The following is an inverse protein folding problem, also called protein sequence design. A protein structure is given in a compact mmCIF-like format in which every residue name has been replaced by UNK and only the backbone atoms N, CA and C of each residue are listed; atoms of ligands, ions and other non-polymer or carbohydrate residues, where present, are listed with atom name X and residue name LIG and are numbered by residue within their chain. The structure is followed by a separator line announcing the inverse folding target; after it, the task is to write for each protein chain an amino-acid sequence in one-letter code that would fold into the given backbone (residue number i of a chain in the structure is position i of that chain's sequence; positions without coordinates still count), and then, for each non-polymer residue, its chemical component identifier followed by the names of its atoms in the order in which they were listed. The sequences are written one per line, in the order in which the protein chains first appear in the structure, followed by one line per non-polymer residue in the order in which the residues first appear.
data_IF_087007228666
#
_entry.id   IF_087007228666
#
_cell.length_a   1.000
_cell.length_b   1.000
_cell.length_c   1.000
_cell.angle_alpha   90.00
_cell.angle_beta   90.00
_cell.angle_gamma   90.00
#
_symmetry.space_group_name_H-M   'P 1'
#
loop_
_entity.id
_entity.type
_entity.pdbx_description
1 polymer ?
#
# COMPACT_ATOMS: atom_id res chain seq x y z
N UNK A 1 16.45 -8.57 -6.67
CA UNK A 1 15.39 -9.32 -6.96
C UNK A 1 15.19 -8.85 -8.30
N UNK A 2 14.66 -9.52 -9.29
CA UNK A 2 14.73 -9.28 -10.38
C UNK A 2 14.18 -7.97 -11.26
N UNK A 3 14.88 -6.77 -12.09
CA UNK A 3 13.72 -5.49 -12.24
C UNK A 3 12.42 -5.36 -12.59
N UNK A 4 12.49 -6.56 -13.72
CA UNK A 4 10.92 -6.50 -14.50
C UNK A 4 9.87 -7.17 -13.57
N UNK A 5 10.62 -8.00 -12.64
CA UNK A 5 9.68 -8.75 -11.45
C UNK A 5 8.86 -7.63 -10.71
N UNK A 6 10.50 -6.38 -10.21
CA UNK A 6 9.96 -5.25 -9.34
C UNK A 6 9.18 -4.74 -9.98
N UNK A 7 9.29 -3.92 -11.10
CA UNK A 7 8.75 -3.38 -11.96
C UNK A 7 6.77 -4.00 -12.18
N UNK A 8 6.88 -5.04 -11.98
CA UNK A 8 5.71 -5.67 -12.15
C UNK A 8 4.45 -5.58 -10.68
N UNK A 9 5.48 -5.71 -9.69
CA UNK A 9 5.08 -5.83 -8.43
C UNK A 9 4.88 -4.40 -7.64
N UNK A 10 5.54 -3.23 -8.49
CA UNK A 10 5.08 -2.17 -8.21
C UNK A 10 3.76 -1.76 -8.97
N UNK A 11 3.32 -1.96 -10.25
CA UNK A 11 2.51 -1.91 -10.97
C UNK A 11 1.57 -2.19 -10.12
N UNK A 12 1.43 -3.47 -10.28
CA UNK A 12 0.04 -4.34 -9.30
C UNK A 12 -0.01 -3.75 -7.98
N UNK A 13 0.60 -2.96 -7.27
CA UNK A 13 0.41 -2.60 -5.98
C UNK A 13 -0.38 -1.43 -5.84
N UNK A 14 0.36 -0.25 -6.86
CA UNK A 14 -0.19 0.54 -7.37
C UNK A 14 -1.60 0.76 -7.78
N UNK A 15 -1.85 0.01 -9.01
CA UNK A 15 -3.54 -0.74 -9.32
C UNK A 15 -4.16 -0.76 -8.11
N UNK A 16 -3.72 -1.83 -6.99
CA UNK A 16 -4.19 -2.26 -6.20
C UNK A 16 -4.97 -0.80 -5.14
N UNK A 17 -3.77 0.05 -4.63
CA UNK A 17 -3.70 0.86 -4.06
C UNK A 17 -5.45 2.24 -4.61
N UNK A 18 -5.07 2.46 -5.74
CA UNK A 18 -6.15 3.06 -6.82
C UNK A 18 -7.40 2.51 -7.17
N UNK A 19 -8.04 1.20 -7.35
CA UNK A 19 -8.57 0.59 -7.55
C UNK A 19 -9.53 -0.11 -6.29
N UNK A 20 -9.24 -0.95 -5.24
CA UNK A 20 -9.12 -1.43 -4.68
C UNK A 20 -9.80 -1.35 -3.05
N UNK A 21 -8.73 -0.21 -3.09
CA UNK A 21 -8.25 0.22 -1.19
C UNK A 21 -9.70 0.21 -0.81
N UNK A 22 -10.25 0.87 -1.44
CA UNK A 22 -11.06 1.75 -0.61
C UNK A 22 -12.41 0.63 -0.37
N UNK A 23 -12.94 -0.05 -1.42
CA UNK A 23 -13.60 -1.09 -1.21
C UNK A 23 -12.98 -2.28 0.05
N UNK A 24 -12.12 -2.22 0.11
CA UNK A 24 -11.33 -2.96 0.98
C UNK A 24 -11.55 -2.57 2.16
N UNK A 25 -11.21 -1.62 3.12
CA UNK A 25 -10.71 -0.90 3.93
C UNK A 25 -11.98 -0.93 4.77
N UNK A 26 -13.57 -0.54 4.01
CA UNK A 26 -14.82 -0.71 4.24
C UNK A 26 -15.28 -1.77 4.71
N UNK A 27 -14.23 -2.95 4.22
CA UNK A 27 -14.15 -4.28 5.00
C UNK A 27 -13.92 -5.05 6.00
N UNK A 28 -12.43 -4.44 6.33
CA UNK A 28 -11.49 -4.90 6.93
C UNK A 28 -11.50 -3.63 8.99
N UNK A 29 -11.13 -4.24 9.64
CA UNK A 29 -10.67 -3.68 10.25
C UNK A 29 -9.06 -2.47 10.57
N UNK A 30 -9.10 -1.60 10.93
CA UNK A 30 -8.09 -0.90 10.67
C UNK A 30 -6.99 -1.68 11.16
N UNK A 31 -6.70 -2.08 12.07
CA UNK A 31 -5.59 -2.56 11.87
C UNK A 31 -4.99 -4.46 10.85
N UNK A 32 -6.15 -4.74 10.73
CA UNK A 32 -6.18 -5.57 9.67
C UNK A 32 -5.93 -5.16 8.47
N UNK A 33 -6.66 -3.64 8.09
CA UNK A 33 -6.22 -3.34 6.96
C UNK A 33 -4.54 -2.06 6.72
N UNK A 34 -4.09 -2.45 8.07
CA UNK A 34 -2.64 -1.80 7.96
C UNK A 34 -1.69 -3.13 7.63
N UNK A 35 -2.01 -4.21 8.29
CA UNK A 35 -1.40 -5.52 8.21
C UNK A 35 -1.05 -5.50 6.63
N UNK A 36 -2.34 -5.49 6.01
CA UNK A 36 -2.81 -5.70 4.51
C UNK A 36 -1.64 -4.91 3.92
N UNK A 37 -1.64 -3.28 4.16
CA UNK A 37 -0.90 -2.08 3.31
C UNK A 37 0.78 -2.43 4.12
N UNK A 38 1.25 -3.33 5.06
CA UNK A 38 2.21 -3.15 4.80
C UNK A 38 3.14 -4.38 4.54
N UNK A 39 2.08 -5.40 4.00
CA UNK A 39 2.45 -6.60 2.89
C UNK A 39 2.51 -6.15 1.34
N UNK A 40 1.80 -5.10 1.64
CA UNK A 40 1.55 -3.89 -0.43
C UNK A 40 2.83 -3.60 -0.58
N UNK A 41 3.39 -2.92 0.98
CA UNK A 41 4.49 -1.88 0.58
C UNK A 41 5.86 -2.63 0.69
N UNK A 42 5.81 -3.92 1.23
CA UNK A 42 7.21 -4.99 1.01
C UNK A 42 6.87 -5.24 0.15
N UNK A 43 6.39 -5.56 -1.39
CA UNK A 43 6.05 -6.09 -2.54
C UNK A 43 7.30 -4.61 -3.30
N UNK A 44 6.72 -3.70 -2.68
CA UNK A 44 7.49 -2.31 -3.72
C UNK A 44 8.35 -1.75 -3.28
N UNK A 45 9.14 -1.08 -4.38
CA UNK A 45 10.40 -0.78 -4.63
C UNK A 45 10.32 0.44 -3.73
N UNK A 46 11.66 1.42 -3.81
CA UNK A 46 11.28 2.78 -2.67
C UNK A 46 10.95 3.61 -3.92
N UNK A 47 10.85 3.74 -5.16
CA UNK A 47 10.26 4.23 -6.31
C UNK A 47 8.71 4.51 -6.07
N UNK A 48 7.91 2.92 -6.23
CA UNK A 48 6.83 2.37 -5.54
C UNK A 48 6.46 2.95 -4.63
N UNK A 49 7.61 2.56 -3.33
CA UNK A 49 6.09 3.64 -2.35
C UNK A 49 6.43 4.73 -2.25
N UNK A 50 7.26 5.97 -3.19
CA UNK A 50 6.83 7.28 -3.34
C UNK A 50 5.68 7.34 -4.05
N UNK A 51 5.33 6.66 -4.86
CA UNK A 51 4.52 7.18 -5.91
C UNK A 51 3.29 6.78 -5.24
N UNK A 52 3.04 5.45 -4.19
CA UNK A 52 1.66 4.94 -3.72
C UNK A 52 1.58 6.51 -2.53
N UNK A 53 2.33 7.24 -1.90
CA UNK A 53 2.11 7.95 -0.97
C UNK A 53 1.61 9.32 -1.97
N UNK A 54 2.40 9.75 -2.71
CA UNK A 54 1.51 10.85 -3.76
C UNK A 54 0.50 10.65 -4.03
N UNK A 55 0.06 9.55 -4.16
CA UNK A 55 -1.40 9.48 -4.46
C UNK A 55 -2.57 10.00 -4.29
N UNK A 56 -3.82 10.36 -4.51
CA UNK A 56 -4.51 11.75 -3.86
C UNK A 56 -5.79 10.21 -3.38
N UNK A 57 -5.66 9.71 -2.32
CA UNK A 57 -6.85 8.89 -1.35
C UNK A 57 -7.39 9.42 -0.67
N UNK A 58 -8.62 9.11 0.28
CA UNK A 58 -9.55 9.52 0.93
C UNK A 58 -8.91 10.01 2.03
N UNK A 59 -8.93 10.91 2.77
CA UNK A 59 -8.42 10.96 4.21
C UNK A 59 -8.26 9.57 4.94
N UNK A 60 -9.48 8.41 5.64
CA UNK A 60 -9.03 7.40 6.16
C UNK A 60 -8.00 6.84 5.41
N UNK A 61 -8.08 6.51 4.17
CA UNK A 61 -7.35 5.39 4.03
C UNK A 61 -5.58 6.04 3.89
N UNK A 62 -6.24 7.35 3.53
CA UNK A 62 -4.34 8.38 3.91
C UNK A 62 -3.61 7.71 4.92
N UNK A 63 -4.71 8.09 6.53
CA UNK A 63 -4.13 7.57 7.74
C UNK A 63 -3.91 5.95 7.65
N UNK A 64 -4.40 5.30 6.77
CA UNK A 64 -3.98 3.75 7.05
C UNK A 64 -2.50 3.40 6.53
N UNK A 65 -2.56 3.97 5.41
CA UNK A 65 -1.01 3.81 4.37
C UNK A 65 -0.11 4.54 5.49
N UNK A 66 -0.73 5.59 5.73
CA UNK A 66 0.85 6.22 6.78
C UNK A 66 0.70 5.15 8.06
N UNK A 67 0.56 4.93 8.80
CA UNK A 67 0.00 3.90 9.96
C UNK A 67 1.25 2.61 9.51
N UNK A 68 1.25 2.15 8.26
CA UNK A 68 1.65 1.37 7.80
C UNK A 68 3.49 1.38 7.64
N UNK A 69 3.55 2.93 7.00
CA UNK A 69 4.83 3.51 6.89
C UNK A 69 5.98 3.22 8.45
N UNK A 70 4.41 3.56 9.89
CA UNK A 70 5.48 4.51 10.80
C UNK A 70 5.45 3.21 11.66
N UNK A 71 6.04 1.62 11.68
CA UNK A 71 6.39 0.95 12.52
C UNK A 71 6.77 -0.54 11.55
N UNK A 72 7.88 -1.07 11.56
CA UNK A 72 8.21 -2.05 10.92
C UNK A 72 7.44 -3.31 11.85
N UNK A 73 6.56 -4.19 11.17
CA UNK A 73 5.97 -5.10 12.52
C UNK A 73 6.98 -5.87 12.69
N UNK A 74 7.65 -5.83 13.99
CA UNK A 74 8.38 -6.98 14.83
C UNK A 74 8.13 -8.71 13.82
#
# INVERSE_FOLDING_TARGET
RDPEVQAFEDALCLVFLETQLSALSGRLTADKMVDVLRKTLRLMSEAGCREALAMKLPAEERRLLERALESPSA
#
